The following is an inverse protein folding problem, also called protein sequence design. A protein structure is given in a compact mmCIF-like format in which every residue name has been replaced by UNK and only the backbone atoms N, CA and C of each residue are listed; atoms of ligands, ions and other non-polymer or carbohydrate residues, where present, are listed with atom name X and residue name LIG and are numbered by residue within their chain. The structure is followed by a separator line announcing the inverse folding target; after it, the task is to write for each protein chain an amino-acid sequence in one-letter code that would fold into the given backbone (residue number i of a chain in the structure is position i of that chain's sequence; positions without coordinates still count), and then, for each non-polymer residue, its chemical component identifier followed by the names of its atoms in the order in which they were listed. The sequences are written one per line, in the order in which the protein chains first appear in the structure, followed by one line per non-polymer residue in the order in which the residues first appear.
data_IF_420504706447
#
_entry.id   IF_420504706447
#
_cell.length_a   1.000
_cell.length_b   1.000
_cell.length_c   1.000
_cell.angle_alpha   90.00
_cell.angle_beta   90.00
_cell.angle_gamma   90.00
#
_symmetry.space_group_name_H-M   'P 1'
#
loop_
_entity.id
_entity.type
_entity.pdbx_description
1 polymer ?
#
# COMPACT_ATOMS: atom_id res chain seq x y z
N UNK A 1 -36.21 -42.43 -9.62
CA UNK A 1 -34.80 -41.93 -10.06
C UNK A 1 -33.33 -42.05 -10.56
N UNK A 2 -33.73 -41.77 -11.71
CA UNK A 2 -32.54 -42.75 -12.24
C UNK A 2 -31.34 -42.55 -12.61
N UNK A 3 -30.15 -43.39 -12.36
CA UNK A 3 -28.75 -43.43 -11.77
C UNK A 3 -28.65 -42.57 -12.71
N UNK A 4 -28.85 -42.20 -13.92
CA UNK A 4 -27.92 -41.59 -15.03
C UNK A 4 -28.75 -40.04 -14.44
N UNK A 5 -29.51 -39.68 -14.05
CA UNK A 5 -29.45 -38.17 -13.28
C UNK A 5 -28.67 -37.98 -12.44
N UNK A 6 -28.51 -38.63 -11.29
CA UNK A 6 -27.76 -38.34 -10.32
C UNK A 6 -26.32 -38.33 -10.98
N UNK A 7 -26.20 -39.30 -11.57
CA UNK A 7 -24.57 -39.26 -12.13
C UNK A 7 -24.46 -37.98 -12.95
N UNK A 8 -25.25 -37.44 -13.92
CA UNK A 8 -24.98 -35.90 -14.71
C UNK A 8 -24.78 -35.23 -13.47
N UNK A 9 -25.86 -35.27 -12.32
CA UNK A 9 -25.68 -34.09 -11.61
C UNK A 9 -24.57 -33.63 -10.43
N UNK A 10 -24.19 -34.97 -10.37
CA UNK A 10 -22.68 -34.98 -9.72
C UNK A 10 -21.91 -34.46 -10.61
N UNK A 11 -21.88 -35.14 -12.04
CA UNK A 11 -20.55 -34.53 -12.83
C UNK A 11 -20.69 -32.97 -13.04
N UNK A 12 -21.84 -32.28 -13.56
CA UNK A 12 -21.89 -31.01 -13.47
C UNK A 12 -21.26 -30.09 -12.02
N UNK A 13 -21.56 -30.85 -10.77
CA UNK A 13 -21.07 -29.85 -9.69
C UNK A 13 -19.47 -30.26 -9.72
N UNK A 14 -18.97 -31.29 -10.09
CA UNK A 14 -17.45 -31.87 -10.25
C UNK A 14 -16.65 -31.15 -10.52
N UNK A 15 -17.22 -30.66 -12.15
CA UNK A 15 -16.58 -29.63 -13.05
C UNK A 15 -16.85 -28.09 -12.93
N UNK A 16 -17.67 -27.88 -12.27
CA UNK A 16 -17.90 -26.48 -11.32
C UNK A 16 -17.12 -26.11 -10.19
N UNK A 17 -17.21 -27.48 -9.62
CA UNK A 17 -15.94 -26.95 -8.39
C UNK A 17 -14.61 -27.22 -8.73
N UNK A 18 -14.09 -28.17 -9.67
CA UNK A 18 -13.01 -28.00 -10.20
C UNK A 18 -12.27 -27.02 -11.12
N UNK A 19 -13.78 -26.23 -12.01
CA UNK A 19 -12.83 -25.15 -12.20
C UNK A 19 -12.88 -24.17 -11.46
N UNK A 20 -13.63 -23.39 -10.73
CA UNK A 20 -14.00 -22.52 -9.66
C UNK A 20 -12.41 -22.42 -8.90
N UNK A 21 -12.12 -23.83 -8.08
CA UNK A 21 -11.23 -23.56 -7.16
C UNK A 21 -9.55 -23.95 -8.25
N UNK A 22 -9.29 -24.11 -9.00
CA UNK A 22 -8.31 -24.11 -9.94
C UNK A 22 -7.48 -22.59 -10.38
N UNK A 23 -8.46 -21.58 -10.54
CA UNK A 23 -7.95 -20.80 -11.67
C UNK A 23 -7.50 -19.07 -10.20
N UNK A 24 -8.26 -19.70 -8.64
CA UNK A 24 -7.78 -18.72 -7.61
C UNK A 24 -6.18 -18.76 -7.05
N UNK A 25 -6.22 -19.99 -7.01
CA UNK A 25 -4.14 -20.32 -6.77
C UNK A 25 -3.37 -19.50 -7.31
N UNK A 26 -3.58 -19.71 -8.37
CA UNK A 26 -2.85 -18.88 -9.98
C UNK A 26 -2.34 -17.55 -9.73
N UNK A 27 -3.53 -17.42 -9.25
CA UNK A 27 -3.19 -15.45 -8.96
C UNK A 27 -2.49 -15.36 -7.67
N UNK A 28 -2.99 -16.16 -6.67
CA UNK A 28 -2.13 -16.23 -5.51
C UNK A 28 -0.41 -16.40 -5.50
N UNK A 29 -0.26 -17.32 -6.38
CA UNK A 29 1.04 -17.62 -6.65
C UNK A 29 1.80 -16.97 -7.36
N UNK A 30 1.01 -15.98 -8.21
CA UNK A 30 1.69 -14.78 -9.28
C UNK A 30 2.30 -13.56 -8.44
N UNK A 31 0.96 -13.61 -7.38
CA UNK A 31 1.45 -12.80 -6.51
C UNK A 31 2.82 -12.48 -5.38
N UNK A 32 2.56 -13.73 -4.89
CA UNK A 32 3.96 -14.29 -4.58
C UNK A 32 5.07 -14.21 -4.87
N UNK A 33 5.09 -14.56 -6.05
CA UNK A 33 6.28 -14.11 -7.02
C UNK A 33 6.67 -13.23 -7.38
N UNK A 34 6.34 -12.31 -7.47
CA UNK A 34 6.61 -10.54 -7.69
C UNK A 34 7.41 -9.98 -6.31
N UNK A 35 6.78 -9.95 -5.19
CA UNK A 35 6.92 -9.79 -4.10
C UNK A 35 8.70 -10.27 -3.66
N UNK A 36 8.93 -11.25 -4.31
CA UNK A 36 10.55 -12.12 -4.10
C UNK A 36 11.90 -11.67 -4.90
N UNK A 37 11.50 -10.41 -5.35
CA UNK A 37 12.89 -9.65 -6.67
C UNK A 37 12.70 -7.66 -5.85
N UNK A 38 12.36 -8.08 -4.87
CA UNK A 38 12.37 -6.26 -4.05
C UNK A 38 13.42 -6.48 -3.54
N UNK A 39 14.13 -5.20 -3.65
CA UNK A 39 15.54 -5.28 -2.95
C UNK A 39 15.40 -3.59 -2.52
N UNK A 40 16.10 -3.60 -1.08
CA UNK A 40 16.33 -1.61 -1.02
C UNK A 40 16.87 -1.03 -2.37
N UNK A 41 16.51 0.04 -2.32
CA UNK A 41 17.18 0.87 -3.22
C UNK A 41 16.45 0.88 -4.81
N UNK A 42 15.44 -0.28 -5.26
CA UNK A 42 14.74 0.47 -6.37
C UNK A 42 13.96 0.60 -6.41
N UNK A 43 13.24 1.08 -7.89
CA UNK A 43 12.50 2.18 -7.92
C UNK A 43 11.11 1.24 -8.43
N UNK A 44 9.81 1.24 -7.84
CA UNK A 44 8.85 0.60 -8.00
C UNK A 44 7.54 1.17 -8.39
N UNK A 45 6.55 0.25 -8.60
CA UNK A 45 5.07 0.88 -9.29
C UNK A 45 4.02 0.32 -8.13
N UNK A 46 3.92 0.95 -6.83
CA UNK A 46 2.57 0.36 -6.40
C UNK A 46 1.28 0.15 -7.31
N UNK A 47 -0.02 -0.53 -6.53
CA UNK A 47 -0.99 -1.02 -7.07
C UNK A 47 -1.72 0.15 -7.64
N UNK A 48 -1.30 1.33 -6.52
CA UNK A 48 -2.17 2.73 -7.10
C UNK A 48 -2.15 3.66 -8.15
N UNK A 49 -0.92 3.08 -8.70
CA UNK A 49 0.31 3.55 -9.82
C UNK A 49 1.18 4.07 -9.47
N UNK A 50 1.56 4.55 -8.19
CA UNK A 50 2.57 5.69 -7.49
C UNK A 50 3.69 4.98 -7.81
N UNK A 51 4.89 5.86 -8.06
CA UNK A 51 6.10 5.52 -8.49
C UNK A 51 6.87 5.62 -7.05
N UNK A 52 7.59 4.88 -6.81
CA UNK A 52 8.50 5.20 -5.27
C UNK A 52 9.84 4.33 -5.93
N UNK A 53 10.62 5.25 -4.43
CA UNK A 53 12.11 4.31 -4.21
C UNK A 53 12.09 3.22 -3.07
N UNK A 54 12.34 2.38 -3.24
CA UNK A 54 12.27 1.36 -1.62
C UNK A 54 13.36 1.73 -0.71
N UNK A 55 13.10 2.74 0.56
CA UNK A 55 14.28 2.92 1.61
C UNK A 55 14.56 1.62 2.09
N UNK A 56 13.06 0.95 3.14
CA UNK A 56 13.41 -0.29 3.60
C UNK A 56 12.34 -1.02 3.35
N UNK A 57 12.85 -2.72 3.65
CA UNK A 57 11.97 -3.10 3.25
C UNK A 57 11.77 -4.29 4.40
N UNK A 58 10.67 -4.76 5.59
CA UNK A 58 10.14 -5.34 6.15
C UNK A 58 9.48 -6.60 5.77
N UNK A 59 8.74 -7.36 6.40
CA UNK A 59 8.42 -8.24 6.42
C UNK A 59 6.68 -8.55 5.86
N UNK A 60 6.39 -6.80 6.59
CA UNK A 60 4.88 -6.83 5.83
C UNK A 60 4.31 -5.58 5.40
N UNK A 61 5.69 -4.82 5.56
CA UNK A 61 5.56 -3.31 5.50
C UNK A 61 6.51 -2.70 4.66
N UNK A 62 6.71 -1.69 3.76
CA UNK A 62 7.74 -1.30 3.45
C UNK A 62 7.65 0.70 3.29
N UNK A 63 8.86 0.93 3.74
CA UNK A 63 9.01 2.35 4.01
C UNK A 63 9.46 2.83 2.20
N UNK A 64 8.86 3.44 1.09
CA UNK A 64 8.92 4.42 0.31
C UNK A 64 9.00 5.54 0.18
N UNK A 65 10.48 6.04 -0.56
CA UNK A 65 10.49 7.52 -0.74
C UNK A 65 9.75 8.07 -2.25
N UNK A 66 8.64 8.65 -2.14
CA UNK A 66 8.11 9.32 -3.02
C UNK A 66 9.07 10.56 -4.03
N UNK A 67 9.21 11.18 -3.25
CA UNK A 67 10.11 12.78 -3.56
C UNK A 67 11.25 13.01 -2.08
N UNK A 68 12.20 13.65 -2.37
CA UNK A 68 13.56 13.63 -1.87
C UNK A 68 12.71 14.48 -0.09
N UNK A 69 12.94 13.47 0.78
CA UNK A 69 12.58 13.33 2.19
C UNK A 69 11.44 13.03 2.62
N UNK A 70 10.43 12.68 1.41
CA UNK A 70 9.10 12.32 1.80
C UNK A 70 8.38 10.83 2.02
N UNK A 71 9.29 10.59 2.90
CA UNK A 71 8.54 8.84 3.42
C UNK A 71 7.25 8.71 3.55
N UNK A 72 6.90 7.70 3.28
CA UNK A 72 5.87 7.13 3.49
C UNK A 72 5.60 5.56 3.13
N UNK A 73 5.01 4.84 4.69
CA UNK A 73 5.05 3.51 4.94
C UNK A 73 3.35 2.70 3.99
N UNK A 74 3.68 1.72 3.62
CA UNK A 74 2.84 1.41 2.76
C UNK A 74 2.75 -0.59 2.96
N UNK A 75 1.64 -0.97 2.69
CA UNK A 75 2.26 -2.60 3.37
C UNK A 75 3.03 -3.39 1.72
N UNK A 76 3.55 -4.40 2.19
CA UNK A 76 4.30 -4.77 0.65
C UNK A 76 3.20 -5.04 0.22
N UNK A 77 1.87 -5.86 0.37
CA UNK A 77 1.26 -6.17 -0.46
C UNK A 77 0.85 -5.32 -1.71
N UNK A 78 0.77 -4.23 -1.30
CA UNK A 78 0.54 -2.65 -2.42
C UNK A 78 1.53 -2.46 -3.39
N UNK A 79 2.48 -3.35 -3.31
CA UNK A 79 3.52 -3.33 -4.40
C UNK A 79 3.54 -4.13 -5.39
N UNK A 80 3.27 -3.37 -6.87
CA UNK A 80 2.81 -3.90 -7.99
C UNK A 80 3.68 -4.61 -8.80
N UNK A 81 5.02 -3.91 -9.00
CA UNK A 81 6.12 -4.46 -10.16
C UNK A 81 7.03 -3.51 -9.52
N UNK A 82 8.33 -4.43 -9.96
CA UNK A 82 9.63 -3.28 -9.76
C UNK A 82 9.70 -3.09 -11.22
N UNK A 83 10.04 -1.63 -11.36
CA UNK A 83 10.51 -0.68 -12.14
C UNK A 83 11.44 -0.85 -12.90
N UNK A 84 11.71 -1.03 -14.13
CA UNK A 84 13.12 -1.12 -14.81
C UNK A 84 13.75 0.51 -15.32
N UNK A 85 14.75 0.87 -15.66
CA UNK A 85 15.24 2.28 -15.83
C UNK A 85 14.50 2.53 -17.40
N UNK A 86 14.66 1.66 -18.18
CA UNK A 86 14.03 1.67 -19.41
C UNK A 86 12.75 1.91 -20.02
N UNK A 87 11.92 1.72 -18.67
CA UNK A 87 9.75 1.48 -18.76
C UNK A 87 9.53 2.45 -18.06
N UNK A 88 10.39 3.77 -17.89
CA UNK A 88 10.03 5.15 -16.97
C UNK A 88 9.93 5.83 -18.14
N UNK A 89 8.80 6.82 -18.52
CA UNK A 89 8.28 7.87 -19.66
C UNK A 89 8.88 8.97 -18.72
N UNK A 90 9.11 9.23 -17.57
CA UNK A 90 9.92 10.18 -16.58
C UNK A 90 10.99 10.12 -15.88
N UNK A 91 11.99 10.20 -16.55
CA UNK A 91 12.95 10.12 -15.53
C UNK A 91 13.31 11.06 -14.06
N UNK A 92 13.19 10.40 -13.19
CA UNK A 92 12.87 10.94 -11.68
C UNK A 92 14.85 10.94 -11.21
N UNK A 93 14.99 11.97 -12.06
CA UNK A 93 16.95 12.41 -11.49
C UNK A 93 16.47 12.81 -10.10
N UNK A 94 16.96 12.09 -9.22
CA UNK A 94 16.99 12.22 -7.66
C UNK A 94 18.33 13.33 -7.59
N UNK A 95 19.59 13.25 -8.29
CA UNK A 95 20.73 14.16 -8.57
C UNK A 95 20.70 15.44 -8.82
N UNK A 96 19.24 15.84 -9.51
CA UNK A 96 19.19 16.87 -9.76
C UNK A 96 18.27 18.22 -8.81
N UNK A 97 17.80 17.62 -7.37
CA UNK A 97 17.59 18.62 -6.44
C UNK A 97 18.88 18.51 -5.81
N UNK A 98 19.15 20.10 -5.73
CA UNK A 98 19.82 20.94 -5.08
C UNK A 98 19.06 20.90 -3.52
N UNK A 99 19.81 20.31 -2.27
CA UNK A 99 19.45 20.55 -1.14
C UNK A 99 18.83 21.83 -0.93
N UNK A 100 17.19 22.15 -0.88
CA UNK A 100 17.05 23.03 -0.46
C UNK A 100 17.03 23.50 1.11
N UNK A 101 18.22 24.06 1.49
CA UNK A 101 18.50 24.25 2.80
C UNK A 101 17.94 24.03 4.32
N UNK A 102 19.29 23.11 4.67
CA UNK A 102 19.12 23.55 5.97
C UNK A 102 17.92 23.48 7.36
N UNK A 103 17.19 23.26 7.93
CA UNK A 103 16.51 23.88 9.09
C UNK A 103 17.19 23.50 10.59
N UNK A 104 18.31 24.80 10.58
CA UNK A 104 18.89 25.15 11.09
C UNK A 104 18.13 24.96 12.99
N UNK A 105 18.76 25.10 13.77
CA UNK A 105 18.38 24.95 14.93
C UNK A 105 17.90 25.85 16.34
N UNK A 106 17.24 25.62 16.87
CA UNK A 106 16.37 26.27 17.95
C UNK A 106 15.33 27.11 17.98
N UNK A 107 14.01 26.56 18.61
CA UNK A 107 13.07 27.34 19.18
C UNK A 107 12.43 26.12 20.70
N UNK A 108 13.35 26.00 21.32
CA UNK A 108 12.91 25.73 23.16
C UNK A 108 13.01 27.21 24.01
N UNK A 109 11.74 27.21 23.69
CA UNK A 109 10.98 28.80 24.48
C UNK A 109 9.77 27.76 24.99
N UNK A 110 9.32 28.25 26.34
CA UNK A 110 8.07 27.74 27.01
C UNK A 110 7.08 28.57 26.43
N UNK A 111 5.54 27.77 26.49
CA UNK A 111 4.43 27.52 26.08
C UNK A 111 4.31 28.40 27.81
N UNK A 112 4.40 29.46 28.13
CA UNK A 112 3.97 29.72 29.24
C UNK A 112 2.46 30.65 28.52
N UNK A 113 1.47 29.99 29.43
CA UNK A 113 -0.14 30.54 29.65
C UNK A 113 -0.02 31.54 28.94
N UNK A 114 -0.78 31.36 28.06
CA UNK A 114 -2.50 32.70 28.24
C UNK A 114 -3.73 31.72 27.54
N UNK A 115 -4.72 31.89 28.28
CA UNK A 115 -5.83 31.50 28.07
C UNK A 115 -6.32 32.04 27.08
N UNK A 116 -7.42 30.90 25.83
CA UNK A 116 -8.25 31.52 25.27
C UNK A 116 -9.44 31.82 25.37
N UNK A 117 -9.68 33.04 25.24
CA UNK A 117 -11.45 33.41 26.44
C UNK A 117 -12.04 32.92 24.93
N UNK A 118 -12.97 32.20 25.24
CA UNK A 118 -14.06 32.16 24.21
C UNK A 118 -14.08 31.60 23.16
N UNK A 119 -14.29 29.92 22.47
CA UNK A 119 -14.51 29.67 21.66
C UNK A 119 -15.54 28.40 21.76
N UNK A 120 -16.89 28.77 21.99
CA UNK A 120 -17.79 27.75 22.21
C UNK A 120 -17.76 26.36 21.21
N UNK A 121 -17.20 25.64 21.66
CA UNK A 121 -17.28 24.14 20.80
C UNK A 121 -18.77 23.95 21.12
N UNK A 122 -19.83 24.49 20.28
CA UNK A 122 -21.10 23.83 20.03
C UNK A 122 -21.18 22.62 19.34
N UNK A 123 -21.12 21.66 19.70
CA UNK A 123 -22.14 20.25 18.58
C UNK A 123 -21.39 19.55 17.96
N UNK A 124 -20.43 18.60 19.20
CA UNK A 124 -19.99 17.40 18.88
C UNK A 124 -21.15 16.59 19.93
N UNK A 125 -22.07 15.70 18.66
CA UNK A 125 -23.00 14.74 19.65
C UNK A 125 -22.17 13.43 20.18
N UNK A 126 -22.15 13.14 21.35
CA UNK A 126 -21.58 11.91 22.15
C UNK A 126 -21.99 10.95 21.42
N UNK A 127 -21.20 9.81 21.02
CA UNK A 127 -21.61 8.67 20.34
C UNK A 127 -22.31 7.58 21.08
N UNK A 128 -23.13 8.45 22.31
CA UNK A 128 -23.80 7.18 23.79
C UNK A 128 -24.77 7.26 23.49
N UNK A 129 -25.74 7.84 23.04
CA UNK A 129 -27.25 8.17 23.10
C UNK A 129 -28.04 7.27 21.83
N UNK A 130 -27.86 5.47 22.13
CA UNK A 130 -28.75 4.75 21.23
C UNK A 130 -28.53 3.83 22.15
N UNK A 131 -29.55 3.64 23.38
CA UNK A 131 -30.35 2.35 23.99
C UNK A 131 -31.33 1.62 22.39
#
# INVERSE_FOLDING_TARGET
MDYTTLLTMAAVIAVGYFLLIRPSQKRQAEQQKTLSSIEPGVRIMTTAGVFATVVHLGEKQAVLEISPGVEMTIAKAAIAKVVAPADEEFEYDDASAEPAATVDEAATEPIASEAVPGTEFQGYPRPDDKI
#
